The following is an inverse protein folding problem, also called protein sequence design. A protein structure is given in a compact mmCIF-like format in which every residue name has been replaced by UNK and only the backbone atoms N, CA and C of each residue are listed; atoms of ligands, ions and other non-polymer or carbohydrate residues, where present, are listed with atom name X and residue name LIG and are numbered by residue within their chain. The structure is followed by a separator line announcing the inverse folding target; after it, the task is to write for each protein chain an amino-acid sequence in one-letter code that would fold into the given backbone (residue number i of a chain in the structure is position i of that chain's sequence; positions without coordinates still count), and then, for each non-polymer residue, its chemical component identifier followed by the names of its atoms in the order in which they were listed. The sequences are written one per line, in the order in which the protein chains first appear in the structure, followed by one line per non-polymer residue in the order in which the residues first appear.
data_IF_965007654976
#
_entry.id   IF_965007654976
#
_cell.length_a   1.000
_cell.length_b   1.000
_cell.length_c   1.000
_cell.angle_alpha   90.00
_cell.angle_beta   90.00
_cell.angle_gamma   90.00
#
_symmetry.space_group_name_H-M   'P 1'
#
loop_
_entity.id
_entity.type
_entity.pdbx_description
1 polymer ?
#
# COMPACT_ATOMS: atom_id res chain seq x y z
N UNK A 1 -10.37 -11.69 -16.13
CA UNK A 1 -10.04 -12.07 -14.38
C UNK A 1 -11.40 -12.40 -13.35
N UNK A 2 -11.98 -13.41 -12.74
CA UNK A 2 -12.26 -13.28 -12.01
C UNK A 2 -12.34 -12.84 -10.89
N UNK A 3 -12.82 -11.35 -10.62
CA UNK A 3 -12.63 -10.60 -9.60
C UNK A 3 -12.67 -10.77 -8.23
N UNK A 4 -13.28 -12.14 -7.91
CA UNK A 4 -13.40 -13.06 -6.45
C UNK A 4 -11.57 -13.40 -6.33
N UNK A 5 -11.33 -14.17 -7.36
CA UNK A 5 -9.86 -14.52 -6.88
C UNK A 5 -8.85 -14.27 -6.08
N UNK A 6 -8.50 -12.49 -6.87
CA UNK A 6 -7.36 -11.95 -5.74
C UNK A 6 -8.36 -10.79 -4.74
N UNK A 7 -9.01 -10.93 -4.51
CA UNK A 7 -9.96 -10.33 -3.36
C UNK A 7 -9.50 -9.52 -2.57
N UNK A 8 -8.53 -10.49 -1.88
CA UNK A 8 -7.87 -10.32 -0.51
C UNK A 8 -6.77 -9.62 -0.37
N UNK A 9 -5.73 -10.00 -2.06
CA UNK A 9 -4.87 -9.50 -2.56
C UNK A 9 -5.11 -7.56 -3.06
N UNK A 10 -5.88 -7.66 -3.64
CA UNK A 10 -6.48 -6.65 -4.08
C UNK A 10 -6.87 -5.12 -2.99
N UNK A 11 -7.42 -6.09 -1.52
CA UNK A 11 -7.52 -5.29 -0.60
C UNK A 11 -6.30 -4.93 0.18
N UNK A 12 -5.23 -5.73 -0.01
CA UNK A 12 -3.69 -5.44 0.38
C UNK A 12 -3.15 -4.20 -0.29
N UNK A 13 -2.75 -4.80 -1.43
CA UNK A 13 -2.11 -3.82 -2.20
C UNK A 13 -2.54 -3.37 -3.45
N UNK A 14 -4.00 -2.96 -3.59
CA UNK A 14 -4.53 -1.95 -4.52
C UNK A 14 -4.14 -2.88 -5.97
N UNK A 15 -3.72 -1.09 -6.66
CA UNK A 15 -3.14 -1.61 -7.67
C UNK A 15 -1.79 -2.32 -8.26
N UNK A 16 -0.97 -2.44 -6.81
CA UNK A 16 -0.43 -3.71 -7.24
C UNK A 16 -0.29 -5.02 -7.64
N UNK A 17 -1.70 -5.21 -7.24
CA UNK A 17 -2.28 -6.70 -7.64
C UNK A 17 -2.04 -6.88 -9.31
N UNK A 18 -2.18 -5.61 -10.00
CA UNK A 18 -2.63 -5.63 -11.57
C UNK A 18 -1.06 -6.15 -11.79
N UNK A 19 -0.28 -5.42 -11.27
CA UNK A 19 1.67 -5.32 -11.66
C UNK A 19 1.79 -6.29 -11.63
N UNK A 20 1.86 -7.35 -10.23
CA UNK A 20 1.83 -8.68 -10.05
C UNK A 20 1.17 -10.12 -11.43
N UNK A 21 0.16 -9.26 -11.52
CA UNK A 21 -0.62 -10.04 -12.81
C UNK A 21 -0.33 -10.04 -14.22
N UNK A 22 0.80 -8.29 -14.28
CA UNK A 22 1.65 -8.56 -15.61
C UNK A 22 2.95 -8.80 -15.73
N UNK A 23 3.74 -9.04 -14.25
CA UNK A 23 4.84 -9.47 -13.75
C UNK A 23 5.09 -10.65 -15.20
N UNK A 24 6.40 -10.75 -15.44
CA UNK A 24 6.98 -12.08 -16.31
C UNK A 24 8.87 -12.39 -15.40
N UNK A 25 8.42 -13.58 -15.27
CA UNK A 25 9.72 -13.70 -14.48
C UNK A 25 10.59 -14.97 -15.34
N UNK A 26 11.92 -14.56 -15.40
CA UNK A 26 12.62 -16.04 -15.72
C UNK A 26 13.20 -16.37 -14.99
N UNK A 27 13.24 -17.93 -14.98
CA UNK A 27 13.93 -18.75 -13.97
C UNK A 27 14.68 -19.77 -14.10
N UNK A 28 15.82 -19.69 -13.41
CA UNK A 28 16.87 -20.24 -13.74
C UNK A 28 17.44 -21.49 -12.93
N UNK A 29 17.14 -22.62 -13.04
CA UNK A 29 17.09 -23.92 -12.67
C UNK A 29 15.25 -24.45 -12.21
N UNK A 30 15.34 -25.76 -11.71
CA UNK A 30 13.90 -26.07 -11.11
C UNK A 30 13.58 -26.55 -9.88
N UNK A 31 15.24 -26.74 -8.95
CA UNK A 31 14.78 -27.37 -8.06
C UNK A 31 14.29 -27.11 -7.26
N UNK A 32 13.62 -28.14 -5.79
CA UNK A 32 12.15 -27.89 -5.05
C UNK A 32 12.42 -26.33 -4.20
N UNK A 33 13.63 -25.41 -4.18
CA UNK A 33 13.44 -24.21 -3.82
C UNK A 33 12.59 -23.25 -4.54
N UNK A 34 13.30 -23.60 -6.11
CA UNK A 34 12.42 -22.86 -7.29
C UNK A 34 10.89 -22.77 -7.21
N UNK A 35 11.02 -24.25 -7.27
CA UNK A 35 9.09 -24.70 -7.32
C UNK A 35 8.30 -24.11 -6.11
N UNK A 36 8.88 -23.76 -5.03
CA UNK A 36 8.40 -23.81 -3.72
C UNK A 36 7.99 -21.96 -3.89
N UNK A 37 9.28 -21.55 -4.40
CA UNK A 37 9.09 -20.04 -4.64
C UNK A 37 8.20 -19.62 -6.21
N UNK A 38 7.99 -20.30 -7.03
CA UNK A 38 7.06 -20.23 -7.94
C UNK A 38 5.47 -20.50 -7.25
N UNK A 39 5.18 -21.69 -7.00
CA UNK A 39 3.81 -22.14 -5.88
C UNK A 39 3.07 -20.52 -5.47
N UNK A 40 4.05 -20.03 -4.70
CA UNK A 40 3.28 -18.90 -3.66
C UNK A 40 3.35 -17.64 -5.03
N UNK A 41 3.99 -17.61 -5.84
CA UNK A 41 3.74 -16.24 -7.38
C UNK A 41 2.77 -16.65 -7.40
N UNK A 42 2.71 -18.33 -8.08
CA UNK A 42 1.53 -18.87 -9.45
C UNK A 42 0.23 -18.37 -8.76
N UNK A 43 0.31 -18.96 -7.50
CA UNK A 43 -1.31 -18.75 -6.62
C UNK A 43 -1.18 -17.41 -6.29
N UNK A 44 -0.64 -15.84 -6.12
CA UNK A 44 -0.58 -14.73 -5.91
C UNK A 44 -1.13 -14.18 -7.66
N UNK A 45 -1.04 -15.04 -8.57
CA UNK A 45 -1.06 -14.69 -9.84
C UNK A 45 -0.52 -13.95 -11.10
N UNK A 46 0.79 -14.11 -10.52
CA UNK A 46 1.69 -13.58 -11.37
C UNK A 46 1.67 -13.85 -12.83
N UNK A 47 1.96 -13.35 -14.45
CA UNK A 47 1.80 -12.76 -15.38
C UNK A 47 1.96 -14.07 -16.03
N UNK A 48 3.03 -14.32 -16.21
CA UNK A 48 3.91 -15.26 -16.90
C UNK A 48 5.49 -15.47 -16.27
N UNK A 49 5.27 -16.87 -16.05
CA UNK A 49 6.82 -17.60 -15.90
C UNK A 49 7.55 -18.76 -17.00
N UNK A 50 8.71 -18.40 -16.90
CA UNK A 50 9.29 -18.92 -17.96
C UNK A 50 10.77 -19.93 -17.23
N UNK A 51 10.67 -20.77 -17.30
CA UNK A 51 11.95 -21.83 -16.70
C UNK A 51 12.75 -22.27 -17.48
N UNK A 52 14.27 -22.40 -17.30
CA UNK A 52 14.98 -22.57 -17.91
C UNK A 52 15.76 -23.55 -17.00
N UNK A 53 15.77 -25.18 -17.40
CA UNK A 53 16.77 -26.00 -16.80
C UNK A 53 16.82 -27.42 -18.17
N UNK A 54 17.59 -28.26 -17.41
CA UNK A 54 17.87 -29.42 -18.67
C UNK A 54 18.04 -30.57 -17.95
N UNK A 55 17.48 -30.35 -16.46
CA UNK A 55 17.54 -31.71 -15.25
C UNK A 55 16.88 -32.20 -15.25
N UNK A 56 16.89 -33.57 -15.40
CA UNK A 56 15.94 -34.58 -15.39
C UNK A 56 15.07 -35.17 -13.40
N UNK A 57 14.01 -35.64 -13.71
CA UNK A 57 13.80 -35.77 -12.19
C UNK A 57 14.82 -36.94 -11.62
N UNK A 58 15.27 -36.89 -10.31
CA UNK A 58 15.84 -38.06 -10.16
C UNK A 58 15.69 -38.55 -8.47
N UNK A 59 15.59 -39.81 -8.25
CA UNK A 59 15.13 -40.12 -6.91
C UNK A 59 14.72 -38.99 -5.62
N UNK A 60 15.59 -38.49 -5.81
CA UNK A 60 16.18 -37.47 -4.78
C UNK A 60 15.37 -36.26 -4.70
N UNK A 61 14.78 -36.22 -5.96
CA UNK A 61 13.95 -35.12 -5.85
C UNK A 61 12.45 -35.19 -5.07
N UNK A 62 12.05 -36.77 -5.19
CA UNK A 62 10.71 -36.95 -4.57
C UNK A 62 10.70 -36.45 -3.08
N UNK A 63 12.31 -36.53 -2.30
CA UNK A 63 11.60 -36.45 -1.22
C UNK A 63 11.12 -35.10 -0.49
N UNK A 64 11.76 -34.24 -1.34
CA UNK A 64 11.86 -32.73 -1.08
C UNK A 64 11.27 -31.87 -2.04
N UNK A 65 10.76 -32.36 -3.07
CA UNK A 65 9.70 -31.66 -4.22
C UNK A 65 8.18 -32.01 -3.76
N UNK A 66 7.44 -30.97 -4.03
CA UNK A 66 6.00 -31.46 -4.31
C UNK A 66 5.31 -31.95 -5.11
N UNK A 67 5.89 -31.04 -6.41
CA UNK A 67 5.12 -31.15 -7.30
C UNK A 67 5.62 -32.43 -8.35
N UNK A 68 6.53 -33.58 -8.13
CA UNK A 68 7.07 -34.09 -9.05
C UNK A 68 6.99 -35.74 -8.05
N UNK A 69 6.55 -36.80 -9.21
CA UNK A 69 5.73 -38.14 -8.79
C UNK A 69 6.95 -38.97 -9.09
N UNK A 70 6.67 -40.59 -8.00
CA UNK A 70 7.59 -41.30 -8.85
C UNK A 70 7.90 -41.62 -10.19
N UNK A 71 6.83 -41.44 -11.28
CA UNK A 71 6.16 -41.68 -12.42
C UNK A 71 6.71 -40.61 -13.05
N UNK A 72 7.14 -40.00 -12.73
CA UNK A 72 8.24 -38.96 -13.33
C UNK A 72 9.65 -39.04 -13.29
N UNK A 73 9.88 -39.73 -12.93
CA UNK A 73 11.76 -39.87 -12.36
C UNK A 73 12.07 -40.23 -13.98
N UNK A 74 13.36 -39.52 -14.41
CA UNK A 74 13.74 -39.68 -15.53
C UNK A 74 13.18 -38.46 -16.59
N UNK A 75 12.24 -38.23 -16.25
CA UNK A 75 11.70 -36.74 -16.98
C UNK A 75 12.31 -35.30 -16.96
N UNK A 76 11.70 -34.28 -18.06
CA UNK A 76 12.49 -32.85 -17.59
C UNK A 76 11.90 -32.53 -16.66
N UNK A 77 12.49 -32.03 -15.51
CA UNK A 77 12.25 -31.53 -14.04
C UNK A 77 11.27 -30.11 -14.29
N UNK A 78 12.17 -29.21 -15.11
CA UNK A 78 11.45 -27.94 -14.87
C UNK A 78 9.87 -28.20 -16.03
N UNK A 79 9.46 -29.09 -17.06
CA UNK A 79 8.53 -29.27 -17.50
C UNK A 79 7.28 -29.51 -16.87
N UNK A 80 7.69 -30.72 -16.06
CA UNK A 80 6.85 -31.55 -15.23
C UNK A 80 5.95 -30.24 -13.84
N UNK A 81 7.35 -29.70 -13.61
CA UNK A 81 6.81 -28.73 -12.15
C UNK A 81 5.90 -27.64 -12.75
N UNK A 82 6.32 -27.33 -13.85
CA UNK A 82 5.76 -26.02 -14.89
C UNK A 82 4.10 -26.44 -15.02
N UNK A 83 4.14 -27.95 -15.61
CA UNK A 83 2.90 -28.39 -16.15
C UNK A 83 1.51 -28.02 -14.59
N UNK A 84 2.50 -28.92 -13.56
CA UNK A 84 1.63 -29.08 -11.86
C UNK A 84 1.14 -27.55 -11.08
N UNK A 85 2.73 -26.52 -11.93
CA UNK A 85 2.07 -25.44 -11.05
C UNK A 85 0.99 -24.68 -11.92
N UNK A 86 1.03 -24.63 -13.13
CA UNK A 86 0.01 -24.01 -14.05
C UNK A 86 -1.46 -24.80 -13.54
N UNK A 87 -1.58 -26.27 -13.35
CA UNK A 87 -2.90 -26.39 -12.43
C UNK A 87 -3.16 -25.93 -11.44
N UNK A 88 -2.62 -24.96 -10.88
CA UNK A 88 -2.82 -24.21 -9.57
C UNK A 88 -3.61 -23.19 -9.68
N UNK A 89 -3.22 -22.65 -10.84
CA UNK A 89 -3.59 -21.44 -11.36
C UNK A 89 -3.77 -20.74 -13.11
N UNK A 90 -4.90 -21.28 -13.86
CA UNK A 90 -4.87 -21.38 -15.23
C UNK A 90 -4.93 -19.66 -15.80
N UNK A 91 -5.12 -18.68 -14.72
CA UNK A 91 -5.05 -17.46 -15.68
C UNK A 91 -2.85 -17.05 -15.78
N UNK A 92 -2.26 -18.03 -15.19
CA UNK A 92 -0.92 -17.78 -15.25
C UNK A 92 -0.07 -18.31 -16.86
N UNK A 93 0.84 -17.60 -17.33
CA UNK A 93 1.18 -18.57 -18.33
C UNK A 93 2.58 -19.17 -18.26
N UNK A 94 2.48 -19.93 -18.87
CA UNK A 94 3.83 -20.56 -18.77
C UNK A 94 4.47 -21.46 -19.84
N UNK A 95 6.30 -20.90 -19.26
CA UNK A 95 7.02 -21.51 -20.74
C UNK A 95 7.97 -22.39 -20.02
N UNK A 96 8.20 -22.89 -20.73
CA UNK A 96 9.67 -24.14 -20.84
C UNK A 96 10.57 -24.26 -21.70
N UNK A 97 11.78 -23.80 -21.08
CA UNK A 97 13.01 -24.17 -22.17
C UNK A 97 14.08 -24.83 -21.70
N UNK A 98 14.35 -26.37 -22.53
CA UNK A 98 14.94 -27.34 -22.19
C UNK A 98 16.50 -26.79 -22.24
N UNK A 99 17.25 -26.50 -21.13
CA UNK A 99 18.51 -25.97 -21.40
C UNK A 99 18.98 -25.63 -20.19
N UNK A 100 20.43 -26.26 -19.89
CA UNK A 100 21.57 -25.61 -18.70
C UNK A 100 21.26 -24.50 -18.83
N UNK A 101 21.19 -23.96 -17.63
CA UNK A 101 21.17 -22.22 -17.12
C UNK A 101 22.67 -21.66 -17.55
N UNK A 102 23.35 -22.49 -17.15
CA UNK A 102 24.92 -21.91 -17.84
C UNK A 102 25.26 -21.49 -19.30
N UNK A 103 24.51 -22.86 -19.70
CA UNK A 103 24.34 -22.64 -21.48
C UNK A 103 23.70 -21.38 -22.27
N UNK A 104 21.94 -21.21 -21.53
CA UNK A 104 21.49 -20.35 -21.98
C UNK A 104 22.00 -18.92 -21.59
N UNK A 105 22.52 -18.16 -20.54
CA UNK A 105 22.98 -17.36 -20.14
C UNK A 105 24.21 -17.12 -21.30
N UNK A 106 24.85 -17.70 -21.65
CA UNK A 106 25.88 -17.79 -22.53
C UNK A 106 25.46 -17.12 -24.26
N UNK A 107 24.49 -17.46 -24.46
CA UNK A 107 23.19 -16.70 -25.73
C UNK A 107 23.40 -15.34 -25.72
N UNK A 108 24.67 -14.91 -27.12
CA UNK A 108 24.27 -13.61 -27.50
C UNK A 108 22.86 -12.93 -27.56
N UNK A 109 22.12 -14.10 -28.24
CA UNK A 109 20.70 -13.51 -28.61
C UNK A 109 19.65 -13.55 -27.75
N UNK A 110 19.56 -13.61 -26.33
CA UNK A 110 18.47 -13.81 -25.12
C UNK A 110 17.95 -12.49 -25.06
N UNK A 111 16.65 -11.86 -25.62
CA UNK A 111 16.06 -10.87 -24.97
C UNK A 111 15.44 -10.64 -23.69
N UNK A 112 16.35 -10.97 -22.41
CA UNK A 112 15.89 -10.26 -21.15
C UNK A 112 15.31 -9.30 -21.24
N UNK A 113 15.25 -8.08 -22.00
CA UNK A 113 14.16 -7.14 -21.47
C UNK A 113 12.81 -7.24 -21.57
N UNK A 114 12.91 -8.42 -22.33
CA UNK A 114 10.91 -9.30 -22.50
C UNK A 114 10.71 -9.68 -20.93
N UNK A 115 11.37 -9.75 -19.97
CA UNK A 115 11.52 -10.48 -18.26
C UNK A 115 11.20 -8.69 -17.43
N UNK A 116 10.46 -9.18 -16.25
CA UNK A 116 10.79 -7.98 -15.21
C UNK A 116 11.80 -8.26 -14.26
N UNK A 117 11.83 -9.61 -13.84
CA UNK A 117 12.36 -10.44 -12.76
C UNK A 117 13.21 -11.48 -13.30
N UNK A 118 14.18 -11.81 -12.68
CA UNK A 118 15.62 -12.36 -12.84
C UNK A 118 15.05 -13.65 -11.71
N UNK A 119 15.20 -14.84 -11.29
CA UNK A 119 15.00 -15.38 -10.58
C UNK A 119 16.10 -16.64 -10.81
N UNK A 120 16.97 -17.20 -9.49
CA UNK A 120 18.17 -17.34 -10.05
C UNK A 120 18.32 -18.53 -8.73
N UNK A 121 18.00 -19.95 -8.68
CA UNK A 121 17.95 -20.80 -7.15
C UNK A 121 19.23 -21.61 -7.36
N UNK A 122 20.20 -21.54 -6.30
CA UNK A 122 21.43 -22.62 -6.59
C UNK A 122 21.90 -22.92 -7.90
N UNK A 123 22.37 -21.73 -8.39
CA UNK A 123 23.28 -22.00 -9.07
C UNK A 123 24.81 -21.75 -8.92
N UNK A 124 25.91 -21.85 -9.85
CA UNK A 124 27.32 -22.08 -9.50
C UNK A 124 27.56 -20.45 -8.88
N UNK A 125 28.31 -20.62 -7.93
CA UNK A 125 28.53 -18.94 -7.75
C UNK A 125 29.43 -18.16 -8.50
N UNK A 126 30.14 -19.13 -9.83
CA UNK A 126 30.59 -17.83 -11.15
C UNK A 126 29.68 -17.48 -11.77
N UNK A 127 28.24 -18.21 -11.86
CA UNK A 127 27.30 -17.29 -12.77
C UNK A 127 26.75 -16.15 -12.08
N UNK A 128 26.87 -15.95 -10.81
CA UNK A 128 26.68 -14.15 -10.38
C UNK A 128 27.05 -13.03 -11.01
N UNK A 129 28.57 -12.85 -11.10
CA UNK A 129 28.91 -11.91 -11.73
C UNK A 129 27.97 -12.04 -13.51
N UNK A 130 27.71 -12.67 -14.42
CA UNK A 130 27.05 -12.55 -15.75
C UNK A 130 25.50 -11.90 -15.37
N UNK A 131 25.14 -12.83 -13.96
CA UNK A 131 23.51 -12.87 -13.93
C UNK A 131 23.73 -11.33 -13.44
N UNK A 132 24.57 -10.61 -12.75
CA UNK A 132 24.59 -8.95 -12.63
C UNK A 132 24.90 -8.00 -13.38
N UNK A 133 26.18 -8.59 -14.78
CA UNK A 133 25.79 -7.80 -15.41
C UNK A 133 24.62 -8.06 -16.73
N UNK A 134 23.63 -8.62 -16.77
CA UNK A 134 22.48 -8.85 -17.83
C UNK A 134 21.45 -8.06 -16.54
N UNK A 135 21.74 -8.38 -15.29
CA UNK A 135 20.47 -7.30 -14.69
C UNK A 135 20.54 -6.09 -15.06
N UNK A 136 22.18 -5.46 -14.99
CA UNK A 136 22.57 -4.01 -14.66
C UNK A 136 22.20 -3.38 -16.33
N UNK A 137 22.91 -4.08 -17.23
CA UNK A 137 22.27 -3.59 -18.67
C UNK A 137 21.25 -4.15 -18.85
N UNK A 138 20.35 -4.47 -18.76
CA UNK A 138 18.95 -4.56 -19.05
C UNK A 138 17.49 -4.21 -18.23
N UNK A 139 18.43 -3.63 -17.09
CA UNK A 139 17.31 -2.81 -16.24
C UNK A 139 16.24 -4.03 -15.41
N UNK A 140 16.76 -5.32 -15.14
CA UNK A 140 15.91 -6.16 -14.09
C UNK A 140 16.38 -5.91 -13.03
N UNK A 141 15.04 -6.68 -12.18
CA UNK A 141 15.39 -7.00 -11.21
C UNK A 141 16.10 -8.22 -11.29
N UNK A 142 17.21 -8.82 -9.74
CA UNK A 142 17.52 -10.19 -9.75
C UNK A 142 17.74 -10.51 -8.49
N UNK A 143 17.18 -11.79 -8.54
CA UNK A 143 16.59 -12.57 -7.03
C UNK A 143 17.88 -13.93 -7.17
N UNK A 144 18.90 -13.54 -6.16
CA UNK A 144 19.51 -15.11 -6.18
C UNK A 144 19.26 -15.72 -4.85
N UNK A 145 18.70 -16.84 -5.03
CA UNK A 145 18.69 -18.11 -3.67
C UNK A 145 19.64 -18.79 -3.48
N UNK A 146 20.41 -19.13 -2.35
CA UNK A 146 20.99 -20.21 -2.50
C UNK A 146 20.61 -21.04 -0.89
N UNK A 147 20.49 -22.48 -0.88
CA UNK A 147 19.90 -23.07 0.04
C UNK A 147 20.27 -24.62 0.18
N UNK A 148 21.12 -24.18 1.76
CA UNK A 148 21.94 -25.79 2.23
C UNK A 148 21.24 -26.20 3.57
N UNK A 149 20.21 -27.19 3.14
CA UNK A 149 19.48 -27.53 4.87
C UNK A 149 19.09 -26.18 5.19
N UNK A 150 19.49 -25.94 6.44
CA UNK A 150 18.60 -24.60 7.05
C UNK A 150 19.93 -23.01 7.35
N UNK A 151 20.39 -23.32 6.00
CA UNK A 151 21.11 -22.46 5.84
C UNK A 151 20.83 -21.60 4.62
N UNK A 152 20.11 -20.22 4.48
CA UNK A 152 19.79 -19.86 3.23
C UNK A 152 20.25 -18.37 2.62
N UNK A 153 20.87 -18.33 1.49
CA UNK A 153 21.56 -16.96 0.82
C UNK A 153 20.48 -16.34 0.10
N UNK A 154 19.85 -15.38 0.39
CA UNK A 154 19.26 -14.38 -0.58
C UNK A 154 19.64 -12.90 -0.82
N UNK A 155 19.77 -13.04 -2.09
CA UNK A 155 20.36 -11.45 -3.03
C UNK A 155 19.56 -10.99 -3.34
N UNK A 156 18.85 -9.27 -3.37
CA UNK A 156 18.41 -8.63 -4.36
C UNK A 156 18.98 -8.03 -4.85
N UNK A 157 18.97 -8.02 -6.10
CA UNK A 157 19.86 -6.81 -7.00
C UNK A 157 18.94 -5.63 -7.89
N UNK A 158 18.70 -4.52 -8.07
CA UNK A 158 18.31 -3.72 -8.75
C UNK A 158 18.67 -2.61 -9.20
N UNK A 159 19.29 -1.99 -10.03
CA UNK A 159 19.80 -0.50 -10.65
C UNK A 159 19.65 0.39 -9.90
N UNK A 160 18.21 0.29 -9.12
CA UNK A 160 17.46 1.89 -8.14
C UNK A 160 16.78 1.06 -7.40
N UNK A 161 17.11 0.93 -6.48
CA UNK A 161 16.14 0.53 -5.07
C UNK A 161 16.09 2.03 -4.16
N UNK A 162 14.72 2.37 -4.12
CA UNK A 162 14.04 3.26 -3.22
C UNK A 162 13.30 2.40 -2.21
N UNK A 163 13.92 2.45 -1.30
CA UNK A 163 12.97 1.85 0.03
C UNK A 163 12.21 2.92 0.53
N UNK A 164 11.16 3.54 0.46
CA UNK A 164 10.65 4.36 1.50
C UNK A 164 9.67 3.35 2.38
N UNK A 165 10.91 2.89 3.41
CA UNK A 165 10.05 2.00 4.37
C UNK A 165 9.20 3.41 5.71
N UNK A 166 7.84 3.59 4.92
CA UNK A 166 7.03 4.30 6.02
C UNK A 166 6.73 3.22 7.11
N UNK A 167 7.12 3.25 7.91
CA UNK A 167 7.21 2.94 9.09
C UNK A 167 5.75 3.56 9.60
N UNK A 168 4.62 3.36 9.47
CA UNK A 168 2.90 3.61 10.01
C UNK A 168 3.63 3.67 11.30
N UNK A 169 3.08 4.30 12.41
CA UNK A 169 3.44 4.15 13.90
C UNK A 169 2.23 2.99 13.91
N UNK A 170 2.58 2.10 14.85
CA UNK A 170 1.63 1.06 15.79
C UNK A 170 0.51 1.27 15.57
N UNK A 171 -0.18 2.64 15.73
CA UNK A 171 -1.06 2.86 15.56
C UNK A 171 -1.21 4.32 14.88
N UNK A 172 -1.88 4.31 13.31
CA UNK A 172 -2.09 5.00 12.74
C UNK A 172 -3.40 5.82 13.33
N UNK A 173 -3.37 7.20 13.48
CA UNK A 173 -4.48 8.01 14.45
C UNK A 173 -5.33 8.05 12.67
N UNK A 174 -5.69 6.83 11.98
CA UNK A 174 -6.96 7.23 10.77
C UNK A 174 -8.01 8.04 10.61
N UNK A 175 -8.39 8.83 10.05
CA UNK A 175 -9.33 10.11 9.74
C UNK A 175 -10.15 9.16 9.44
N UNK A 176 -11.20 8.14 9.81
CA UNK A 176 -12.13 7.61 9.08
C UNK A 176 -14.01 8.55 9.21
N UNK A 177 -13.71 9.78 9.41
CA UNK A 177 -14.62 10.98 9.86
C UNK A 177 -16.34 9.60 10.00
N UNK A 178 -15.81 8.69 10.54
CA UNK A 178 -17.31 7.85 11.72
C UNK A 178 -18.39 9.02 12.73
N UNK A 179 -17.34 10.02 12.90
CA UNK A 179 -18.13 11.05 13.80
C UNK A 179 -18.40 12.18 13.49
N UNK A 180 -17.94 12.26 12.35
CA UNK A 180 -18.50 13.33 10.90
C UNK A 180 -18.97 13.40 9.82
N UNK A 181 -19.69 12.02 9.67
CA UNK A 181 -20.31 11.62 8.00
C UNK A 181 -20.27 12.37 6.89
N UNK A 182 -19.97 12.20 6.04
CA UNK A 182 -20.69 13.23 5.04
C UNK A 182 -21.69 12.60 4.32
N UNK A 183 -22.11 13.64 3.49
CA UNK A 183 -23.54 13.10 2.88
C UNK A 183 -23.65 12.05 1.84
N UNK A 184 -22.78 11.77 1.01
CA UNK A 184 -22.75 10.77 0.31
C UNK A 184 -22.31 9.28 0.83
N UNK A 185 -21.53 9.28 2.25
CA UNK A 185 -21.39 8.40 2.93
C UNK A 185 -22.07 7.82 3.57
N UNK A 186 -23.28 9.14 4.36
CA UNK A 186 -24.41 8.52 5.07
C UNK A 186 -25.76 7.91 4.12
N UNK A 187 -25.88 8.50 3.09
CA UNK A 187 -26.52 7.90 1.82
C UNK A 187 -25.93 6.30 1.50
N UNK A 188 -24.86 6.46 1.16
CA UNK A 188 -24.33 5.14 1.07
C UNK A 188 -24.90 3.79 2.40
N UNK A 189 -24.71 4.51 4.05
CA UNK A 189 -25.09 3.39 4.84
C UNK A 189 -26.72 3.11 4.93
N UNK A 190 -27.49 4.25 4.41
CA UNK A 190 -28.85 4.19 4.60
C UNK A 190 -29.30 3.56 3.62
N UNK A 191 -28.68 2.40 2.76
CA UNK A 191 -28.88 1.66 1.41
C UNK A 191 -29.15 0.28 2.15
N UNK A 192 -28.24 0.30 2.82
CA UNK A 192 -28.71 -1.21 4.01
C UNK A 192 -29.86 -1.29 4.51
N UNK A 193 -30.79 -2.10 4.76
CA UNK A 193 -31.98 -2.03 5.21
C UNK A 193 -31.55 -3.47 6.40
N UNK A 194 -30.73 -2.83 7.60
CA UNK A 194 -30.56 -3.98 8.53
C UNK A 194 -31.69 -4.82 9.21
N UNK A 195 -33.34 -4.17 9.36
CA UNK A 195 -34.05 -5.50 9.79
C UNK A 195 -34.36 -6.07 8.59
N UNK A 196 -34.49 -5.54 7.44
CA UNK A 196 -35.13 -6.53 6.41
C UNK A 196 -33.99 -7.71 5.68
N UNK A 197 -32.98 -7.36 5.87
CA UNK A 197 -31.63 -8.59 5.23
C UNK A 197 -31.70 -9.19 5.62
N UNK A 198 -31.21 -10.62 4.97
CA UNK A 198 -30.90 -12.37 5.04
C UNK A 198 -29.78 -11.79 6.08
N UNK A 199 -30.06 -13.10 6.92
CA UNK A 199 -28.63 -13.49 8.31
C UNK A 199 -26.58 -13.23 7.04
N UNK A 200 -27.29 -13.63 6.09
CA UNK A 200 -25.48 -13.80 5.59
C UNK A 200 -25.34 -12.62 5.04
N UNK A 201 -26.24 -11.66 4.70
CA UNK A 201 -26.12 -10.69 3.73
C UNK A 201 -25.83 -9.62 5.19
N UNK A 202 -26.76 -9.61 6.51
CA UNK A 202 -26.58 -8.66 7.55
C UNK A 202 -25.07 -8.83 7.83
N UNK A 203 -24.60 -10.53 8.45
CA UNK A 203 -22.92 -10.44 8.55
C UNK A 203 -21.57 -10.15 7.92
N UNK A 204 -22.37 -10.00 6.65
CA UNK A 204 -21.56 -9.20 5.47
C UNK A 204 -21.53 -7.31 5.89
N UNK A 205 -22.52 -7.21 6.20
CA UNK A 205 -22.64 -5.43 7.00
C UNK A 205 -20.94 -4.99 6.96
N UNK A 206 -20.59 -4.17 6.18
CA UNK A 206 -18.81 -3.30 7.04
C UNK A 206 -19.63 -2.37 7.86
N UNK A 207 -18.63 -2.54 9.46
CA UNK A 207 -18.64 -2.12 11.04
C UNK A 207 -19.17 -0.53 10.36
N UNK A 208 -18.01 0.02 9.52
CA UNK A 208 -18.37 1.58 9.29
C UNK A 208 -20.03 1.85 8.95
N UNK A 209 -20.77 1.47 8.24
CA UNK A 209 -22.04 1.11 8.16
C UNK A 209 -23.10 1.15 9.52
N UNK A 210 -22.84 -0.13 10.34
CA UNK A 210 -23.13 -0.21 11.20
C UNK A 210 -23.38 1.21 12.36
N UNK A 211 -21.66 1.88 12.65
CA UNK A 211 -21.55 2.69 13.60
C UNK A 211 -22.20 3.81 12.97
N UNK A 212 -22.37 4.38 11.48
CA UNK A 212 -22.73 5.08 11.17
C UNK A 212 -24.11 4.86 11.57
N UNK A 213 -24.99 4.06 11.28
CA UNK A 213 -26.64 3.98 11.29
C UNK A 213 -26.43 4.28 13.07
N UNK A 214 -25.67 3.38 13.65
CA UNK A 214 -26.03 3.75 15.21
C UNK A 214 -25.68 5.29 15.64
N UNK A 215 -24.98 5.93 14.90
CA UNK A 215 -24.48 7.15 15.80
C UNK A 215 -25.86 8.47 14.72
N UNK A 216 -26.39 7.89 13.51
CA UNK A 216 -27.65 8.45 12.91
C UNK A 216 -28.82 8.34 14.45
N UNK A 217 -28.91 7.21 14.18
CA UNK A 217 -29.72 7.08 15.90
C UNK A 217 -29.40 7.27 16.84
N UNK A 218 -28.34 7.28 17.29
CA UNK A 218 -28.09 8.33 18.70
C UNK A 218 -28.35 9.92 18.75
N UNK A 219 -27.66 10.41 17.46
CA UNK A 219 -27.96 12.00 17.66
C UNK A 219 -29.50 11.70 17.38
N UNK A 220 -30.18 10.97 16.69
CA UNK A 220 -32.07 11.56 16.62
C UNK A 220 -32.59 10.91 18.29
N UNK A 221 -32.40 10.18 19.08
CA UNK A 221 -32.58 9.87 20.09
C UNK A 221 -31.96 11.21 21.66
N UNK A 222 -30.87 11.82 20.84
CA UNK A 222 -30.31 13.10 21.26
C UNK A 222 -30.96 14.30 21.13
N UNK A 223 -32.09 14.31 20.28
CA UNK A 223 -32.12 15.20 19.22
C UNK A 223 -31.45 16.38 18.81
N UNK A 224 -30.10 16.32 18.67
CA UNK A 224 -28.68 16.90 18.65
C UNK A 224 -28.33 16.27 17.12
N UNK A 225 -28.16 16.69 16.09
CA UNK A 225 -27.51 16.37 14.83
C UNK A 225 -25.94 16.34 14.94
N UNK A 226 -25.20 17.04 16.19
CA UNK A 226 -23.73 16.69 16.17
C UNK A 226 -23.40 16.31 17.47
N UNK A 227 -24.35 15.39 18.52
CA UNK A 227 -24.12 14.67 19.22
C UNK A 227 -23.54 13.43 18.43
N UNK A 228 -22.11 13.42 20.02
CA UNK A 228 -21.31 12.24 19.32
C UNK A 228 -20.82 11.68 21.08
N UNK A 229 -20.90 10.61 21.44
CA UNK A 229 -20.71 9.64 22.88
C UNK A 229 -18.95 9.98 22.98
N UNK A 230 -19.52 10.93 24.27
CA UNK A 230 -18.21 11.28 24.96
C UNK A 230 -17.79 10.40 26.13
N UNK A 231 -19.11 10.94 27.00
CA UNK A 231 -18.60 9.88 28.78
C UNK A 231 -18.93 8.74 28.71
N UNK A 232 -18.33 7.94 29.47
CA UNK A 232 -18.63 6.69 29.97
C UNK A 232 -19.69 5.86 29.87
N UNK A 233 -20.84 6.85 30.55
CA UNK A 233 -22.55 6.48 30.31
C UNK A 233 -22.71 6.52 28.62
N UNK A 234 -22.51 7.78 27.70
CA UNK A 234 -22.75 8.19 26.85
C UNK A 234 -22.32 6.42 25.61
N UNK A 235 -21.01 6.23 25.76
CA UNK A 235 -20.38 4.95 25.23
C UNK A 235 -21.02 3.91 25.58
N UNK A 236 -21.64 3.58 26.75
CA UNK A 236 -22.59 2.70 27.01
C UNK A 236 -24.06 2.66 26.24
N UNK A 237 -24.52 3.82 26.49
CA UNK A 237 -25.73 3.57 25.51
C UNK A 237 -25.25 3.41 24.19
N UNK A 238 -24.74 4.43 23.50
CA UNK A 238 -24.25 3.92 21.92
C UNK A 238 -23.83 2.64 21.84
N UNK A 239 -22.89 1.73 22.62
CA UNK A 239 -22.51 0.28 22.13
C UNK A 239 -24.19 -0.34 22.54
N UNK A 240 -25.25 0.16 23.44
CA UNK A 240 -26.39 -0.82 23.47
C UNK A 240 -27.09 -0.59 21.97
N UNK A 241 -26.85 0.55 21.31
CA UNK A 241 -27.35 0.85 20.10
C UNK A 241 -27.00 0.29 18.92
N UNK A 242 -25.55 -0.05 18.96
CA UNK A 242 -25.05 -0.66 17.89
C UNK A 242 -25.40 -2.24 18.21
N UNK A 243 -25.75 -2.72 19.49
CA UNK A 243 -25.80 -4.04 19.94
C UNK A 243 -26.97 -4.40 19.63
N UNK A 244 -28.11 -2.96 19.46
CA UNK A 244 -29.50 -3.60 18.84
C UNK A 244 -29.98 -4.02 17.42
N UNK A 245 -28.17 -3.83 16.56
CA UNK A 245 -28.96 -4.02 15.37
C UNK A 245 -28.45 -5.66 14.65
N UNK A 246 -27.75 -6.29 16.25
CA UNK A 246 -27.79 -7.65 15.50
C UNK A 246 -29.30 -8.44 15.51
N UNK A 247 -29.12 -9.78 14.72
CA UNK A 247 -29.76 -10.10 14.51
C UNK A 247 -29.83 -11.61 15.36
N UNK A 248 -30.92 -11.63 16.05
CA UNK A 248 -31.20 -12.87 16.64
C UNK A 248 -32.10 -14.66 16.09
N UNK A 249 -30.85 -15.10 15.56
CA UNK A 249 -31.78 -16.61 14.77
C UNK A 249 -31.83 -17.55 15.83
N UNK A 250 -31.31 -17.57 16.75
CA UNK A 250 -31.28 -18.62 17.88
C UNK A 250 -30.50 -19.76 17.66
N UNK A 251 -29.47 -19.34 16.21
CA UNK A 251 -28.36 -20.09 16.14
C UNK A 251 -26.77 -19.51 16.79
N UNK A 252 -26.46 -20.50 18.03
CA UNK A 252 -25.36 -19.99 18.45
C UNK A 252 -24.39 -19.51 17.69
N UNK A 253 -23.72 -18.55 17.92
CA UNK A 253 -22.94 -17.61 17.31
C UNK A 253 -22.86 -16.01 16.95
N UNK A 254 -22.00 -15.16 17.69
CA UNK A 254 -21.89 -14.02 17.68
C UNK A 254 -21.69 -13.53 15.95
N UNK A 255 -22.22 -12.21 15.91
CA UNK A 255 -22.30 -11.18 14.45
C UNK A 255 -20.99 -10.85 14.41
N UNK A 256 -20.19 -11.51 14.18
CA UNK A 256 -18.53 -10.94 13.92
C UNK A 256 -18.14 -9.48 13.62
N UNK A 257 -19.08 -8.89 12.59
CA UNK A 257 -19.24 -7.87 12.21
C UNK A 257 -19.94 -6.50 13.00
N UNK A 258 -20.97 -7.16 14.25
CA UNK A 258 -21.33 -6.25 15.19
C UNK A 258 -20.13 -6.47 16.59
N UNK A 259 -19.68 -7.33 16.54
CA UNK A 259 -18.56 -7.53 17.60
C UNK A 259 -17.17 -6.40 16.65
N UNK A 260 -17.03 -6.46 15.79
CA UNK A 260 -16.14 -5.49 15.16
C UNK A 260 -16.25 -4.30 15.15
N UNK A 261 -18.04 -3.85 15.55
CA UNK A 261 -18.44 -2.28 15.24
C UNK A 261 -17.69 -2.03 16.94
N UNK A 262 -18.69 -2.77 18.05
CA UNK A 262 -18.17 -2.88 19.03
C UNK A 262 -16.95 -2.38 19.34
N UNK A 263 -15.80 -3.07 18.81
CA UNK A 263 -14.50 -2.85 19.02
C UNK A 263 -13.56 -1.44 19.01
N UNK A 264 -14.45 -0.86 17.62
CA UNK A 264 -14.13 0.65 16.96
C UNK A 264 -15.08 1.42 17.28
N UNK A 265 -16.03 1.37 18.44
CA UNK A 265 -16.85 2.73 17.98
C UNK A 265 -16.54 3.91 18.75
N UNK A 266 -14.94 3.77 19.45
CA UNK A 266 -14.30 5.38 19.68
C UNK A 266 -13.84 6.10 18.42
N UNK A 267 -13.92 5.33 16.89
CA UNK A 267 -14.06 6.49 16.06
C UNK A 267 -15.14 7.30 15.80
N UNK A 268 -16.42 6.97 16.81
CA UNK A 268 -17.78 8.07 17.07
C UNK A 268 -17.41 9.10 17.42
N UNK A 269 -15.93 9.00 18.42
CA UNK A 269 -16.25 10.06 19.50
C UNK A 269 -15.24 11.32 19.12
N UNK A 270 -15.59 12.75 19.36
CA UNK A 270 -15.04 13.69 18.98
C UNK A 270 -13.66 13.99 18.96
N UNK A 271 -12.99 13.66 19.89
CA UNK A 271 -11.87 13.56 20.48
C UNK A 271 -10.68 13.03 19.15
N UNK A 272 -11.19 12.28 18.08
CA UNK A 272 -10.58 11.62 17.43
C UNK A 272 -10.52 12.54 15.83
N UNK A 273 -11.14 13.36 15.75
CA UNK A 273 -11.66 14.25 15.03
C UNK A 273 -10.57 15.74 15.17
N UNK A 274 -10.47 15.79 16.32
CA UNK A 274 -9.15 16.85 16.57
C UNK A 274 -7.92 15.96 16.07
N UNK A 275 -7.47 15.54 15.02
CA UNK A 275 -6.12 15.10 14.40
C UNK A 275 -5.05 16.01 13.90
N UNK A 276 -5.21 17.53 14.98
CA UNK A 276 -3.47 17.90 15.00
C UNK A 276 -3.37 17.71 15.95
N UNK A 277 -2.26 17.14 16.00
CA UNK A 277 -1.24 16.33 16.59
C UNK A 277 -0.67 17.50 17.12
N UNK A 278 0.35 17.80 18.47
CA UNK A 278 1.07 18.82 18.89
C UNK A 278 2.10 19.51 17.57
N UNK A 279 2.70 18.46 17.27
CA UNK A 279 3.81 19.31 16.40
C UNK A 279 3.04 19.55 14.88
N UNK A 280 1.90 19.69 14.26
CA UNK A 280 0.65 20.45 13.48
C UNK A 280 0.63 21.45 14.09
N UNK A 281 0.34 21.61 15.90
CA UNK A 281 -0.34 23.15 16.35
C UNK A 281 1.23 23.62 16.35
N UNK A 282 2.12 23.12 16.73
CA UNK A 282 3.63 24.00 16.59
C UNK A 282 4.08 24.64 15.48
N UNK A 283 4.20 24.34 14.34
CA UNK A 283 3.80 24.39 13.02
C UNK A 283 3.19 25.27 12.58
N UNK A 284 2.02 25.20 12.75
CA UNK A 284 0.65 26.56 12.57
C UNK A 284 1.05 27.20 13.57
N UNK A 285 1.34 27.69 14.53
CA UNK A 285 1.82 28.50 15.75
C UNK A 285 3.09 29.31 15.23
N UNK A 286 4.33 28.41 14.39
CA UNK A 286 5.06 29.04 13.98
C UNK A 286 4.53 29.77 12.94
N UNK A 287 4.03 29.40 11.96
CA UNK A 287 3.43 29.88 10.54
C UNK A 287 2.64 31.09 10.73
N UNK A 288 1.91 31.00 11.63
CA UNK A 288 1.11 32.13 12.61
C UNK A 288 2.05 33.79 13.02
N UNK A 289 2.80 33.45 13.94
CA UNK A 289 3.99 34.53 14.59
C UNK A 289 5.11 34.44 13.86
N UNK A 290 5.87 33.88 12.41
CA UNK A 290 6.81 34.18 12.26
C UNK A 290 5.97 34.95 10.32
N UNK A 291 6.38 36.33 10.11
CA UNK A 291 5.94 36.83 8.86
C UNK A 291 6.17 35.92 7.40
N UNK A 292 5.31 35.58 6.50
CA UNK A 292 5.40 35.08 5.10
C UNK A 292 6.67 35.58 4.69
N UNK A 293 6.72 36.57 4.67
CA UNK A 293 8.11 37.42 3.68
C UNK A 293 9.63 36.31 3.90
N UNK A 294 9.63 36.43 5.97
CA UNK A 294 10.55 35.67 6.45
C UNK A 294 10.89 34.27 6.13
N UNK A 295 9.02 33.48 6.59
CA UNK A 295 9.15 31.65 6.17
C UNK A 295 9.80 32.03 4.71
N UNK A 296 9.52 32.52 3.52
CA UNK A 296 9.36 32.30 2.41
C UNK A 296 10.56 32.48 1.63
N UNK A 297 11.66 33.98 2.10
CA UNK A 297 12.60 34.80 1.59
C UNK A 297 14.23 33.88 1.93
N UNK A 298 13.97 32.81 2.66
CA UNK A 298 15.16 31.91 3.09
C UNK A 298 15.18 30.41 2.64
N UNK A 299 14.18 29.99 2.21
CA UNK A 299 13.75 28.62 1.99
C UNK A 299 13.71 28.52 0.73
N UNK A 300 14.32 27.32 -0.13
CA UNK A 300 14.45 26.96 -1.51
C UNK A 300 13.00 26.45 -1.62
N UNK A 301 13.03 26.22 -2.74
CA UNK A 301 11.37 26.16 -3.90
C UNK A 301 10.73 25.17 -2.97
N UNK A 302 11.26 23.62 -2.57
CA UNK A 302 10.35 23.21 -1.63
C UNK A 302 9.94 23.43 -0.23
N UNK A 303 11.13 24.16 0.02
CA UNK A 303 10.61 24.10 1.86
C UNK A 303 9.33 25.68 2.02
N UNK A 304 9.54 26.43 0.69
CA UNK A 304 8.56 27.45 0.04
C UNK A 304 6.99 26.62 -0.01
N UNK A 305 7.31 25.87 -0.50
CA UNK A 305 5.75 24.86 -0.91
C UNK A 305 5.57 24.34 0.01
N UNK A 306 6.40 23.80 0.96
CA UNK A 306 6.21 23.03 2.60
C UNK A 306 4.95 23.94 3.49
N UNK A 307 5.59 25.54 4.00
CA UNK A 307 4.86 26.77 3.66
C UNK A 307 3.35 27.11 3.45
N UNK A 308 3.74 26.87 2.10
CA UNK A 308 2.58 27.78 1.59
C UNK A 308 1.32 26.23 1.34
N UNK A 309 1.72 24.75 1.62
CA UNK A 309 0.85 24.03 1.52
C UNK A 309 -0.07 23.67 3.15
N UNK A 310 1.25 24.03 4.66
CA UNK A 310 0.66 24.02 5.55
C UNK A 310 -0.30 25.57 5.82
N UNK A 311 0.11 26.64 5.40
CA UNK A 311 -1.16 27.90 5.39
C UNK A 311 -1.98 27.32 4.58
N UNK A 312 -2.32 26.83 3.46
CA UNK A 312 -3.49 26.11 2.82
C UNK A 312 -4.25 24.93 3.36
N UNK A 313 -3.43 24.23 4.07
CA UNK A 313 -4.18 23.30 4.98
C UNK A 313 -4.73 23.50 6.06
N UNK A 314 -4.29 25.07 7.30
CA UNK A 314 -5.24 25.42 7.91
C UNK A 314 -6.55 26.42 7.16
N UNK A 315 -6.39 27.14 6.40
CA UNK A 315 -7.69 27.34 5.71
C UNK A 315 -8.16 26.57 5.07
N UNK A 316 -8.46 25.17 4.41
CA UNK A 316 -9.05 24.13 4.39
C UNK A 316 -9.84 23.96 5.80
N UNK A 317 -9.01 23.49 6.75
CA UNK A 317 -9.45 23.57 7.93
C UNK A 317 -10.41 24.03 8.28
N UNK A 318 -10.47 25.76 8.47
CA UNK A 318 -10.73 26.21 8.79
C UNK A 318 -12.35 26.73 7.67
N UNK A 319 -12.42 26.15 6.96
CA UNK A 319 -13.56 25.95 5.86
C UNK A 319 -14.28 25.15 6.14
N UNK A 320 -13.72 23.98 6.06
CA UNK A 320 -14.19 22.29 5.75
C UNK A 320 -14.43 21.55 7.35
N UNK A 321 -13.96 22.31 8.38
CA UNK A 321 -13.81 21.67 9.85
C UNK A 321 -12.89 20.68 9.89
N UNK A 322 -12.54 20.08 8.99
CA UNK A 322 -11.76 18.79 9.12
C UNK A 322 -10.81 18.83 7.80
N UNK A 323 -9.82 17.85 8.66
CA UNK A 323 -8.34 18.37 7.21
C UNK A 323 -8.66 16.79 6.21
N UNK A 324 -8.16 17.10 4.73
CA UNK A 324 -8.45 16.60 3.07
C UNK A 324 -8.19 14.94 3.96
N UNK A 325 -9.15 14.44 3.38
CA UNK A 325 -8.97 12.46 3.83
C UNK A 325 -8.47 12.15 2.74
N UNK A 326 -7.78 11.35 3.43
CA UNK A 326 -6.52 10.13 2.99
C UNK A 326 -7.44 8.96 1.82
N UNK A 327 -8.77 8.89 2.04
CA UNK A 327 -9.51 7.64 1.41
C UNK A 327 -9.21 6.34 1.35
N UNK A 328 -8.10 5.85 2.49
CA UNK A 328 -7.91 4.55 2.87
C UNK A 328 -9.01 4.05 3.97
N UNK A 329 -9.42 2.84 3.72
CA UNK A 329 -9.95 1.99 5.07
C UNK A 329 -9.44 0.47 5.33
N UNK A 330 -9.51 0.57 6.33
CA UNK A 330 -9.15 -0.86 6.73
C UNK A 330 -9.51 -2.18 6.31
N UNK A 331 -9.02 -3.66 6.39
CA UNK A 331 -9.68 -4.35 5.99
C UNK A 331 -10.95 -4.70 6.92
N UNK A 332 -11.75 -4.78 6.60
CA UNK A 332 -12.96 -5.57 7.60
C UNK A 332 -14.08 -6.72 6.99
N UNK A 333 -14.83 -7.57 7.71
CA UNK A 333 -15.66 -8.13 7.86
C UNK A 333 -16.82 -7.49 7.01
N UNK A 334 -16.58 -8.29 5.67
CA UNK A 334 -17.74 -7.67 5.04
C UNK A 334 -17.65 -8.10 3.48
N UNK A 335 -18.49 -8.54 2.77
CA UNK A 335 -18.34 -9.10 1.17
C UNK A 335 -17.46 -8.10 0.44
N UNK A 336 -17.44 -8.55 -0.87
CA UNK A 336 -16.28 -7.87 -2.15
C UNK A 336 -17.09 -6.64 -2.53
N UNK A 337 -18.50 -6.75 -2.48
CA UNK A 337 -19.22 -5.85 -3.41
C UNK A 337 -19.55 -4.46 -2.22
N UNK A 338 -19.63 -4.56 -0.98
CA UNK A 338 -20.07 -3.82 0.10
C UNK A 338 -19.03 -3.00 0.46
N UNK A 339 -17.36 -3.98 0.31
CA UNK A 339 -16.09 -3.44 0.79
C UNK A 339 -15.52 -2.60 -0.39
N UNK A 340 -16.02 -3.18 -1.78
CA UNK A 340 -15.36 -2.11 -3.00
C UNK A 340 -16.36 -0.59 -2.92
N UNK A 341 -17.90 -1.23 -2.67
CA UNK A 341 -18.63 0.59 -2.23
C UNK A 341 -18.28 1.28 -1.63
N UNK A 342 -17.94 0.65 -0.32
CA UNK A 342 -17.60 1.40 0.37
C UNK A 342 -16.30 2.14 0.78
N UNK A 343 -14.93 1.83 -0.12
CA UNK A 343 -13.75 1.86 -0.35
C UNK A 343 -14.13 3.15 -1.45
N UNK A 344 -14.78 3.03 -3.11
CA UNK A 344 -15.10 4.00 -3.69
C UNK A 344 -15.46 5.15 -3.16
N UNK A 345 -16.47 5.33 -2.13
CA UNK A 345 -16.70 6.79 -1.75
C UNK A 345 -15.81 7.39 -0.67
N UNK A 346 -14.77 6.56 -0.26
CA UNK A 346 -13.68 6.91 0.47
C UNK A 346 -13.00 7.37 -0.34
N UNK A 347 -12.58 6.96 -1.88
CA UNK A 347 -11.89 6.87 -2.50
C UNK A 347 -12.36 8.40 -3.47
N UNK A 348 -13.39 8.36 -3.62
CA UNK A 348 -13.96 9.88 -4.38
C UNK A 348 -13.90 11.02 -3.59
N UNK A 349 -14.48 11.00 -2.41
CA UNK A 349 -14.51 12.32 -1.37
C UNK A 349 -12.56 12.51 -1.19
N UNK A 350 -11.70 11.76 -0.88
CA UNK A 350 -9.93 11.94 -1.13
C UNK A 350 -9.93 12.75 -2.13
N UNK A 351 -10.14 12.30 -3.21
CA UNK A 351 -9.84 13.02 -4.59
C UNK A 351 -10.19 14.38 -4.57
N UNK A 352 -11.77 14.35 -4.39
CA UNK A 352 -12.27 16.01 -4.31
C UNK A 352 -11.81 16.39 -3.29
N UNK A 353 -11.07 16.10 -1.96
CA UNK A 353 -10.63 17.09 -0.90
C UNK A 353 -9.20 17.60 -1.57
N UNK A 354 -8.45 16.37 -2.04
CA UNK A 354 -7.25 16.70 -2.58
C UNK A 354 -7.05 17.72 -4.01
N UNK A 355 -8.26 17.43 -4.55
CA UNK A 355 -8.40 18.37 -5.92
C UNK A 355 -8.81 19.78 -5.30
N UNK A 356 -9.47 20.15 -4.30
CA UNK A 356 -9.89 20.96 -3.60
C UNK A 356 -7.84 22.04 -2.97
N UNK A 357 -7.29 20.99 -2.11
CA UNK A 357 -6.26 21.90 -1.82
C UNK A 357 -5.23 22.27 -2.62
N UNK A 358 -5.71 21.51 -3.75
CA UNK A 358 -4.54 21.38 -5.21
C UNK A 358 -4.93 23.06 -5.57
N UNK A 359 -5.79 23.15 -5.98
CA UNK A 359 -6.78 24.69 -5.91
C UNK A 359 -6.49 26.00 -4.99
N UNK A 360 -6.12 25.19 -4.18
CA UNK A 360 -6.14 26.42 -3.02
C UNK A 360 -4.80 26.50 -3.12
N UNK A 361 -4.02 25.79 -2.83
CA UNK A 361 -2.25 25.99 -2.99
C UNK A 361 -1.99 26.97 -4.64
N UNK A 362 -2.28 26.72 -5.50
CA UNK A 362 -2.37 27.12 -6.97
C UNK A 362 -3.34 28.73 -6.78
N UNK A 363 -4.20 29.00 -6.28
CA UNK A 363 -4.54 30.40 -5.29
C UNK A 363 -3.38 31.36 -4.77
N UNK A 364 -3.27 30.27 -4.01
CA UNK A 364 -2.04 30.68 -2.88
C UNK A 364 -0.57 31.31 -3.41
N UNK A 365 -0.13 30.55 -4.24
CA UNK A 365 0.90 30.79 -4.84
C UNK A 365 0.72 31.95 -5.99
N UNK A 366 -0.11 31.69 -6.67
CA UNK A 366 -0.37 33.14 -7.40
C UNK A 366 -0.54 34.82 -7.01
N UNK A 367 -1.69 34.60 -5.82
CA UNK A 367 -1.81 35.67 -4.81
C UNK A 367 -0.79 36.28 -4.19
N UNK A 368 0.69 35.08 -3.56
CA UNK A 368 1.25 35.19 -2.82
C UNK A 368 2.14 36.64 -3.41
N UNK A 369 2.00 37.77 -2.57
CA UNK A 369 3.14 38.89 -2.86
C UNK A 369 4.56 38.91 -2.09
N UNK A 370 4.84 38.01 -1.59
CA UNK A 370 6.11 37.77 -1.02
C UNK A 370 6.68 36.97 -1.86
N UNK A 371 6.56 35.97 -3.37
CA UNK A 371 7.18 35.56 -4.36
C UNK A 371 7.55 36.43 -5.85
N UNK A 372 8.60 35.84 -6.03
CA UNK A 372 8.76 36.43 -7.41
C UNK A 372 7.72 35.81 -8.64
N UNK A 373 7.78 36.26 -9.74
CA UNK A 373 7.09 35.57 -10.55
C UNK A 373 7.72 34.45 -11.65
N UNK A 374 9.17 34.64 -11.36
CA UNK A 374 9.83 33.47 -11.12
C UNK A 374 9.03 32.03 -10.71
N UNK A 375 9.25 32.32 -9.28
CA UNK A 375 9.56 31.75 -8.11
C UNK A 375 8.28 30.92 -8.25
N UNK A 376 6.71 31.24 -8.74
CA UNK A 376 5.36 31.21 -9.05
C UNK A 376 5.26 29.99 -10.12
N UNK A 377 6.56 30.76 -10.60
CA UNK A 377 6.36 29.60 -12.14
C UNK A 377 6.78 28.00 -12.28
N UNK A 378 7.73 28.34 -11.12
CA UNK A 378 8.52 26.87 -10.87
C UNK A 378 7.88 26.25 -9.45
N UNK A 379 7.32 26.76 -8.38
CA UNK A 379 6.03 26.59 -7.81
C UNK A 379 4.94 25.70 -8.54
N UNK A 380 4.61 26.56 -9.29
CA UNK A 380 3.21 26.07 -10.29
C UNK A 380 3.72 24.30 -10.90
N UNK A 381 4.93 24.58 -11.55
CA UNK A 381 5.13 23.07 -12.16
C UNK A 381 6.07 22.21 -11.07
N UNK A 382 6.23 22.89 -10.14
CA UNK A 382 6.08 21.71 -8.85
C UNK A 382 4.90 20.58 -8.52
N UNK A 383 3.97 21.76 -8.33
CA UNK A 383 2.66 21.16 -8.69
C UNK A 383 2.29 20.53 -9.27
N UNK A 384 1.88 20.95 -10.63
CA UNK A 384 1.74 20.16 -11.64
C UNK A 384 2.34 19.23 -12.13
N UNK A 385 3.53 19.30 -11.39
CA UNK A 385 4.63 17.39 -11.95
C UNK A 385 3.93 17.00 -10.60
N UNK A 386 3.46 17.09 -9.53
CA UNK A 386 3.00 15.80 -8.48
C UNK A 386 1.84 15.55 -9.40
N UNK A 387 1.64 14.37 -9.89
CA UNK A 387 1.06 13.18 -10.67
C UNK A 387 -0.22 13.03 -9.52
N UNK A 388 -1.56 12.84 -9.75
CA UNK A 388 -2.47 12.21 -9.11
C UNK A 388 -2.09 11.32 -7.90
N UNK A 389 -1.03 10.46 -8.45
CA UNK A 389 -0.27 9.30 -7.77
C UNK A 389 0.84 9.65 -6.50
N UNK A 390 1.00 10.95 -6.75
CA UNK A 390 2.12 11.71 -5.73
C UNK A 390 1.76 12.93 -5.21
N UNK A 391 0.04 12.89 -4.74
CA UNK A 391 -0.33 13.18 -3.99
C UNK A 391 -0.69 12.14 -2.79
N UNK A 392 0.18 11.33 -2.46
CA UNK A 392 0.84 10.65 -1.17
C UNK A 392 1.68 11.73 -0.49
N UNK A 393 2.07 12.55 -0.63
CA UNK A 393 2.97 13.74 -0.06
C UNK A 393 1.66 14.02 1.20
N UNK A 394 0.50 14.42 0.35
CA UNK A 394 -0.28 14.90 1.55
C UNK A 394 -1.06 13.77 2.44
N UNK A 395 -1.20 12.67 1.70
CA UNK A 395 -1.14 11.41 2.71
C UNK A 395 0.08 10.80 3.80
N UNK A 396 0.87 10.87 2.95
CA UNK A 396 2.20 10.73 4.05
C UNK A 396 2.51 11.82 4.93
N UNK A 397 2.24 13.05 4.83
CA UNK A 397 1.66 14.01 6.10
C UNK A 397 0.44 14.40 6.49
N UNK A 398 -0.46 13.62 6.31
CA UNK A 398 -1.51 13.06 7.11
C UNK A 398 -1.62 11.98 7.88
N UNK A 399 -1.01 10.83 7.49
CA UNK A 399 -0.88 9.58 8.48
C UNK A 399 0.91 9.53 8.80
N UNK A 400 2.05 10.22 8.65
CA UNK A 400 2.93 10.33 8.95
C UNK A 400 3.32 11.04 9.66
N UNK A 401 3.06 12.17 10.03
CA UNK A 401 3.87 13.86 10.32
C UNK A 401 4.61 13.71 11.48
N UNK A 402 4.75 12.99 12.55
CA UNK A 402 5.87 12.72 13.08
C UNK A 402 7.10 11.95 12.45
N UNK A 403 7.24 11.35 10.87
CA UNK A 403 8.29 10.68 10.24
C UNK A 403 8.48 12.21 9.53
N UNK A 404 7.86 12.27 8.81
CA UNK A 404 7.29 13.54 7.41
C UNK A 404 8.17 14.83 7.56
N UNK A 405 8.89 15.08 8.84
CA UNK A 405 9.99 16.27 9.13
C UNK A 405 11.74 15.51 8.57
N UNK A 406 11.60 13.87 8.61
CA UNK A 406 12.86 13.40 7.66
C UNK A 406 13.03 13.75 5.89
N UNK A 407 11.88 13.85 5.80
CA UNK A 407 11.74 13.78 4.03
C UNK A 407 11.49 15.35 3.40
N UNK A 408 12.07 16.42 4.45
CA UNK A 408 11.82 17.74 3.34
C UNK A 408 13.21 18.03 3.97
N UNK A 409 14.33 17.32 3.32
CA UNK A 409 15.40 17.61 3.35
C UNK A 409 16.36 16.88 1.91
N UNK A 410 15.84 17.87 0.96
CA UNK A 410 16.96 17.55 -0.15
C UNK A 410 17.29 18.71 0.16
N UNK A 411 18.93 17.83 0.89
CA UNK A 411 20.17 18.20 0.88
C UNK A 411 20.28 17.87 -0.33
N UNK A 412 20.60 19.01 -1.55
CA UNK A 412 21.62 19.25 -2.92
C UNK A 412 22.43 18.15 -2.99
N UNK A 413 22.97 17.61 -1.81
CA UNK A 413 23.92 16.54 -2.04
C UNK A 413 23.78 15.19 -2.23
N UNK A 414 21.94 14.97 -1.89
CA UNK A 414 21.27 13.60 -2.34
C UNK A 414 21.09 12.92 -3.89
N UNK A 415 20.79 13.64 -4.81
CA UNK A 415 21.45 13.88 -6.27
C UNK A 415 22.71 13.11 -6.49
N UNK A 416 24.01 13.91 -6.14
CA UNK A 416 25.06 13.05 -5.85
C UNK A 416 25.72 12.13 -5.32
N UNK A 417 24.81 12.09 -3.98
CA UNK A 417 25.19 10.48 -3.69
C UNK A 417 24.49 9.62 -4.01
N UNK A 418 23.22 9.74 -4.60
CA UNK A 418 22.63 9.11 -5.22
C UNK A 418 22.92 8.17 -6.77
N UNK A 419 24.14 9.51 -7.46
CA UNK A 419 24.94 9.06 -8.32
C UNK A 419 25.97 8.34 -7.75
N UNK A 420 26.58 8.85 -6.76
CA UNK A 420 28.23 7.75 -6.52
C UNK A 420 27.33 6.70 -5.43
N UNK A 421 26.28 5.81 -5.64
CA UNK A 421 26.53 4.84 -4.92
C UNK A 421 26.66 3.74 -5.19
N UNK A 422 27.84 3.26 -4.25
CA UNK A 422 28.42 1.99 -4.52
C UNK A 422 27.93 1.06 -3.70
N UNK A 423 27.07 0.42 -4.49
CA UNK A 423 26.17 -1.32 -3.82
C UNK A 423 27.24 -1.52 -2.75
N UNK A 424 28.24 -1.85 -2.62
CA UNK A 424 29.06 -2.57 -1.38
C UNK A 424 29.09 -0.95 -0.33
N UNK A 425 29.07 0.02 -0.10
CA UNK A 425 28.67 1.21 0.95
C UNK A 425 27.01 1.03 1.50
N UNK A 426 26.45 0.19 1.02
CA UNK A 426 24.88 -0.19 1.52
C UNK A 426 24.66 -0.23 3.21
N UNK A 427 26.10 -0.89 3.67
CA UNK A 427 26.11 -0.62 5.00
C UNK A 427 26.72 0.61 5.82
N UNK A 428 27.21 1.53 5.42
CA UNK A 428 27.18 2.79 5.68
C UNK A 428 25.98 3.62 6.07
N UNK A 429 24.97 3.36 4.90
CA UNK A 429 23.94 4.40 4.72
C UNK A 429 22.70 3.24 5.75
N UNK A 430 22.75 2.19 6.12
CA UNK A 430 22.01 1.25 7.54
C UNK A 430 22.67 1.97 8.59
N UNK A 431 23.94 2.41 8.97
CA UNK A 431 24.95 3.03 9.67
C UNK A 431 24.21 3.94 10.07
N UNK A 432 23.96 5.18 9.12
CA UNK A 432 23.52 6.53 9.49
C UNK A 432 22.12 6.40 9.91
N UNK A 433 21.37 5.26 9.59
CA UNK A 433 20.03 6.02 9.84
C UNK A 433 19.82 5.38 11.15
N UNK A 434 20.80 4.52 11.83
CA UNK A 434 20.33 3.61 13.12
C UNK A 434 21.02 4.35 14.03
N UNK A 435 22.14 5.58 13.67
CA UNK A 435 22.74 6.35 14.66
C UNK A 435 21.62 7.55 15.29
N UNK A 436 20.90 7.62 14.43
CA UNK A 436 20.43 9.24 14.54
C UNK A 436 18.30 8.79 15.55
N UNK A 437 18.45 7.79 15.39
CA UNK A 437 17.46 7.34 16.65
C UNK A 437 17.68 7.29 17.89
#
# INVERSE_FOLDING_TARGET
MSKDKYDRQTRLWGEGQILICAAKLLCLNSDCCMAEILKNLVLSGVGEVTIVDDSKIVAEDLKNNFFVDAADVGKLRGEIILKNLLELNPDVKGNFINKNPKDYLNEEKNNYKSYDILVATNLLSELNTKLYEIAKNDNLRLVIVKNNGLMNYIRLYENYHGNMNLKLSERPVADYRLSCPWKELVDFCNSFDLEKMDLIDHKNVPYFVILIKALVKYREDKKNPNANPKTEEEKKEFKNIVKSFELHTGIEGENENIVEALKYIYFCNESYNNLTTYKMEEIFKTIENTPQKELLSKSNNYMKLFFIYFITMKKFFDKNKTYPLCGDIPDMISNTQNFIGLKQIYNTKAKNDHKEMRDMITSEIKENKNLTEQEKTELDKLVNNLSNDQIDIVDILNKNWPQASLFIYPDNNGEEEAKNFDPDNSIKIQKYFISKN
#
